data_IF_101641996386
#
_entry.id   IF_101641996386
#
_cell.length_a   1.000
_cell.length_b   1.000
_cell.length_c   1.000
_cell.angle_alpha   90.00
_cell.angle_beta   90.00
_cell.angle_gamma   90.00
#
_symmetry.space_group_name_H-M   'P 1'
#
loop_
_entity.id
_entity.type
_entity.pdbx_description
1 polymer ?
#
# COMPACT_ATOMS: atom_id res chain seq x y z
N UNK A 1 39.41 10.60 10.92
CA UNK A 1 38.31 9.90 10.32
C UNK A 1 37.52 10.90 9.79
N UNK A 2 37.27 11.46 9.04
CA UNK A 2 36.76 12.58 8.48
C UNK A 2 35.06 12.44 8.11
N UNK A 3 34.73 13.06 9.53
CA UNK A 3 33.13 12.92 10.03
C UNK A 3 32.06 13.01 8.52
N UNK A 4 32.48 13.99 7.31
CA UNK A 4 32.23 14.68 6.34
C UNK A 4 32.48 13.02 5.63
N UNK A 5 32.92 12.75 5.07
CA UNK A 5 33.53 11.31 4.73
C UNK A 5 32.31 10.05 4.86
N UNK A 6 32.71 9.91 6.21
CA UNK A 6 31.06 9.03 6.66
C UNK A 6 30.06 9.72 6.53
N UNK A 7 29.26 10.79 6.38
CA UNK A 7 28.03 11.44 6.29
C UNK A 7 28.07 11.07 4.73
N UNK A 8 29.26 11.20 3.67
CA UNK A 8 28.77 10.62 2.44
C UNK A 8 28.64 9.78 1.70
N UNK A 9 29.50 8.72 2.71
CA UNK A 9 29.39 7.40 2.23
C UNK A 9 27.96 6.57 2.83
N UNK A 10 27.37 7.38 3.97
CA UNK A 10 25.99 6.71 4.27
C UNK A 10 25.20 7.46 3.06
N UNK A 11 25.06 8.51 2.84
CA UNK A 11 24.06 9.14 1.88
C UNK A 11 24.40 7.87 0.76
N UNK A 12 25.03 7.45 0.03
CA UNK A 12 25.44 7.11 -0.97
C UNK A 12 24.91 5.29 -0.59
N UNK A 13 25.11 4.80 0.16
CA UNK A 13 24.55 3.24 0.40
C UNK A 13 23.25 3.13 0.70
N UNK A 14 22.41 4.75 1.13
CA UNK A 14 21.06 4.54 1.61
C UNK A 14 20.50 4.83 0.17
N UNK A 15 20.72 5.41 -0.67
CA UNK A 15 19.95 5.81 -2.21
C UNK A 15 20.62 4.63 -2.80
N UNK A 16 21.94 3.92 -3.20
CA UNK A 16 22.06 2.87 -3.66
C UNK A 16 21.06 1.30 -2.83
N UNK A 17 20.64 1.54 -1.82
CA UNK A 17 19.85 0.59 -1.21
C UNK A 17 18.24 0.52 -2.00
N UNK A 18 17.77 1.97 -1.76
CA UNK A 18 16.08 2.44 -2.36
C UNK A 18 16.45 1.92 -3.65
N UNK A 19 17.39 2.13 -4.65
CA UNK A 19 17.30 1.89 -5.73
C UNK A 19 17.11 0.20 -6.31
N UNK A 20 17.78 -0.55 -5.14
CA UNK A 20 18.19 -2.33 -5.42
C UNK A 20 17.00 -2.47 -5.03
N UNK A 21 15.76 -2.31 -4.44
CA UNK A 21 14.67 -2.14 -4.02
C UNK A 21 13.67 -2.48 -4.82
N UNK A 22 13.77 -1.05 -5.39
CA UNK A 22 12.81 -0.47 -6.55
C UNK A 22 12.89 -1.70 -7.83
N UNK A 23 14.14 -1.64 -8.30
CA UNK A 23 14.39 -2.89 -9.31
C UNK A 23 14.46 -4.19 -9.10
N UNK A 24 14.26 -5.08 -8.21
CA UNK A 24 14.21 -6.00 -7.05
C UNK A 24 12.38 -5.81 -7.86
N UNK A 25 11.71 -5.22 -6.89
CA UNK A 25 9.79 -5.12 -7.35
C UNK A 25 10.08 -5.07 -8.69
N UNK A 26 10.13 -4.17 -9.12
CA UNK A 26 9.81 -3.92 -11.11
C UNK A 26 10.29 -5.30 -11.63
N UNK A 27 11.46 -5.52 -11.10
CA UNK A 27 12.04 -7.25 -12.10
C UNK A 27 10.60 -8.57 -11.77
N UNK A 28 10.42 -8.33 -10.64
CA UNK A 28 9.80 -9.51 -10.41
C UNK A 28 8.45 -9.64 -10.62
N UNK A 29 7.38 -8.22 -10.19
CA UNK A 29 6.70 -7.53 -11.36
C UNK A 29 6.59 -8.04 -12.91
N UNK A 30 7.57 -7.63 -13.79
CA UNK A 30 7.51 -7.49 -15.11
C UNK A 30 7.43 -9.54 -15.11
N UNK A 31 8.48 -10.11 -14.45
CA UNK A 31 7.99 -12.01 -14.21
C UNK A 31 6.76 -12.13 -13.96
N UNK A 32 6.22 -11.82 -13.21
CA UNK A 32 4.64 -12.26 -12.67
C UNK A 32 3.57 -11.68 -13.90
N UNK A 33 3.86 -10.40 -14.27
CA UNK A 33 2.89 -9.55 -15.42
C UNK A 33 3.43 -11.17 -16.79
N UNK A 34 4.48 -11.14 -17.61
CA UNK A 34 4.62 -12.39 -18.16
C UNK A 34 4.03 -13.53 -18.20
N UNK A 35 4.26 -14.25 -16.94
CA UNK A 35 3.47 -15.76 -16.62
C UNK A 35 2.17 -15.38 -17.10
N UNK A 36 1.25 -13.90 -17.09
CA UNK A 36 -0.14 -14.20 -17.70
C UNK A 36 -0.40 -13.68 -18.61
N UNK A 37 0.45 -12.88 -20.04
CA UNK A 37 0.05 -12.62 -20.75
C UNK A 37 0.09 -13.58 -21.90
N UNK A 38 -0.35 -15.06 -21.94
CA UNK A 38 -0.31 -16.40 -22.95
C UNK A 38 -1.56 -16.41 -22.57
N UNK A 39 -2.67 -16.00 -21.85
CA UNK A 39 -3.89 -16.53 -21.69
C UNK A 39 -4.90 -15.18 -22.07
N UNK A 40 -5.01 -16.16 -23.23
CA UNK A 40 -6.27 -15.14 -24.34
C UNK A 40 -8.02 -15.10 -23.63
N UNK A 41 -8.09 -15.56 -22.10
CA UNK A 41 -9.52 -15.71 -21.88
C UNK A 41 -10.01 -14.46 -21.44
N UNK A 42 -11.13 -13.69 -21.92
CA UNK A 42 -11.54 -12.48 -20.68
C UNK A 42 -12.06 -12.97 -19.09
N UNK A 43 -12.63 -14.29 -19.77
CA UNK A 43 -13.15 -14.67 -18.15
C UNK A 43 -12.34 -15.28 -17.32
N UNK A 44 -11.04 -15.63 -17.52
CA UNK A 44 -9.81 -15.66 -16.31
C UNK A 44 -9.02 -14.58 -15.84
N UNK A 45 -9.55 -13.29 -16.53
CA UNK A 45 -9.06 -11.95 -16.11
C UNK A 45 -8.92 -11.65 -14.03
N UNK A 46 -10.30 -12.45 -13.66
CA UNK A 46 -9.58 -12.23 -12.05
C UNK A 46 -9.07 -13.43 -11.87
N UNK A 47 -8.47 -14.44 -12.64
CA UNK A 47 -7.79 -15.15 -11.70
C UNK A 47 -6.45 -14.96 -12.24
N UNK A 48 -5.99 -13.72 -13.54
CA UNK A 48 -4.46 -13.79 -13.53
C UNK A 48 -4.46 -12.39 -12.68
N UNK A 49 -5.03 -11.61 -11.95
CA UNK A 49 -4.95 -10.73 -11.24
C UNK A 49 -4.53 -11.61 -9.59
N UNK A 50 -5.35 -12.08 -9.61
CA UNK A 50 -5.04 -12.89 -7.99
C UNK A 50 -3.89 -13.76 -8.13
N UNK A 51 -3.44 -14.68 -9.26
CA UNK A 51 -1.80 -15.14 -9.61
C UNK A 51 -0.84 -13.75 -9.82
N UNK A 52 -1.07 -12.95 -10.49
CA UNK A 52 -0.49 -11.81 -10.29
C UNK A 52 0.45 -11.19 -8.95
N UNK A 53 -0.79 -11.16 -8.12
CA UNK A 53 -0.52 -10.61 -6.45
C UNK A 53 -0.21 -11.72 -5.54
N UNK A 54 -0.31 -13.01 -5.89
CA UNK A 54 0.55 -13.90 -5.14
C UNK A 54 1.71 -14.28 -5.66
N UNK A 55 2.20 -13.70 -6.43
CA UNK A 55 3.63 -14.12 -6.88
C UNK A 55 3.97 -12.55 -6.60
N UNK A 56 3.80 -11.55 -6.12
CA UNK A 56 3.88 -10.40 -5.31
C UNK A 56 4.45 -10.52 -3.78
N UNK A 57 3.75 -11.35 -3.11
CA UNK A 57 3.93 -12.18 -1.79
C UNK A 57 5.04 -12.15 -1.91
N UNK A 58 5.54 -11.62 -0.40
CA UNK A 58 7.28 -12.00 0.54
C UNK A 58 8.11 -11.10 -0.23
N UNK A 59 8.04 -10.09 -1.30
CA UNK A 59 8.72 -9.18 -1.89
C UNK A 59 9.13 -8.26 -1.31
N UNK A 60 10.12 -7.51 -1.22
CA UNK A 60 10.50 -6.24 -0.44
C UNK A 60 9.35 -5.03 -1.51
N UNK A 61 8.54 -4.59 -0.93
CA UNK A 61 7.73 -3.47 -1.22
C UNK A 61 8.63 -2.27 -1.55
N UNK A 62 8.47 -1.42 -2.71
CA UNK A 62 8.93 -0.38 -3.11
C UNK A 62 8.83 0.66 -2.70
N UNK A 63 9.80 1.52 -2.03
CA UNK A 63 9.58 2.89 -1.57
C UNK A 63 8.91 3.89 -1.97
N UNK A 64 8.24 4.40 -1.17
CA UNK A 64 7.42 5.94 -1.71
C UNK A 64 8.18 6.99 -0.45
N UNK A 65 7.54 8.54 -0.95
CA UNK A 65 7.91 9.34 0.05
C UNK A 65 6.80 10.03 -0.61
N UNK A 66 5.82 10.75 0.45
CA UNK A 66 5.03 11.47 -0.01
C UNK A 66 4.65 12.33 1.51
N UNK A 67 3.71 13.20 0.93
CA UNK A 67 3.34 14.31 2.31
C UNK A 67 1.71 14.03 2.50
N UNK A 68 1.10 13.48 3.33
CA UNK A 68 -0.32 13.93 3.99
C UNK A 68 -0.91 15.10 3.90
N UNK A 69 -2.27 14.95 4.06
CA UNK A 69 -2.91 16.31 3.70
C UNK A 69 -2.93 16.93 4.58
N UNK A 70 -2.14 16.96 6.17
CA UNK A 70 -1.98 17.73 7.35
C UNK A 70 -0.01 17.92 7.13
N UNK A 71 0.45 17.41 5.84
CA UNK A 71 1.50 18.19 5.87
C UNK A 71 3.28 17.21 6.80
N UNK A 72 2.55 15.94 7.34
CA UNK A 72 2.99 15.18 7.50
C UNK A 72 4.24 14.06 6.74
N UNK A 73 5.02 14.48 6.20
CA UNK A 73 6.06 13.18 5.60
C UNK A 73 5.89 11.80 5.92
N UNK A 74 5.83 11.08 5.18
CA UNK A 74 5.78 9.13 5.36
C UNK A 74 6.52 9.38 3.87
N UNK A 75 7.71 7.96 4.77
CA UNK A 75 8.52 7.75 3.83
C UNK A 75 8.38 5.95 4.07
N UNK A 76 7.84 5.33 3.03
CA UNK A 76 7.41 4.07 3.59
C UNK A 76 8.62 2.69 4.03
N UNK A 77 9.68 3.19 3.59
CA UNK A 77 10.82 1.95 4.60
C UNK A 77 11.05 2.55 5.76
N UNK A 78 10.96 3.63 5.76
CA UNK A 78 11.25 3.94 7.47
C UNK A 78 10.02 3.63 8.64
N UNK A 79 8.90 3.15 8.07
CA UNK A 79 8.33 2.43 8.78
C UNK A 79 8.30 0.73 9.09
N UNK A 80 9.35 0.27 8.50
CA UNK A 80 10.08 -1.40 8.73
C UNK A 80 10.02 -1.13 10.75
N UNK A 81 9.24 -2.43 10.69
CA UNK A 81 9.10 -2.47 12.53
C UNK A 81 7.75 -2.46 12.86
N UNK A 82 6.80 -2.42 11.80
CA UNK A 82 5.59 -2.04 11.99
C UNK A 82 4.91 -3.01 10.85
N UNK A 83 3.38 -3.61 10.89
CA UNK A 83 2.82 -3.91 9.65
C UNK A 83 1.96 -2.11 9.04
N UNK A 84 2.23 -2.55 7.85
CA UNK A 84 1.64 -1.21 7.31
C UNK A 84 0.32 -1.78 5.96
N UNK A 85 -0.76 -1.06 6.31
CA UNK A 85 -1.75 -1.12 5.27
C UNK A 85 -2.00 0.22 4.18
N UNK A 86 -2.19 0.56 3.63
CA UNK A 86 -2.18 0.50 2.26
C UNK A 86 -3.29 0.21 1.43
N UNK A 87 -3.87 1.23 1.30
CA UNK A 87 -5.28 1.76 0.85
C UNK A 87 -5.46 2.47 -0.33
N UNK A 88 -5.14 2.11 -1.42
CA UNK A 88 -5.93 2.92 -2.72
C UNK A 88 -6.96 3.41 -3.43
N UNK A 89 -7.65 4.41 -3.03
CA UNK A 89 -9.13 5.10 -2.94
C UNK A 89 -9.32 6.29 -3.81
N UNK A 90 -10.67 6.55 -3.64
CA UNK A 90 -11.24 8.20 -4.23
C UNK A 90 -12.67 8.09 -3.71
N UNK A 91 -12.89 9.25 -3.80
CA UNK A 91 -13.92 10.24 -3.44
C UNK A 91 -14.75 9.97 -4.13
N UNK A 92 -14.71 9.31 -5.20
CA UNK A 92 -15.93 9.18 -6.54
C UNK A 92 -16.35 7.73 -6.40
N UNK A 93 -14.97 7.17 -5.65
CA UNK A 93 -15.79 5.65 -5.37
C UNK A 93 -16.35 4.90 -4.69
N UNK A 94 -17.17 4.54 -5.14
CA UNK A 94 -18.56 4.33 -4.37
C UNK A 94 -18.32 3.02 -3.50
N UNK A 95 -17.54 1.79 -3.85
CA UNK A 95 -16.88 0.41 -3.04
C UNK A 95 -15.80 1.11 -2.00
N UNK A 96 -15.21 2.29 -2.67
CA UNK A 96 -14.26 2.62 -1.46
C UNK A 96 -14.57 2.92 -0.64
N UNK A 97 -15.92 4.01 -0.83
CA UNK A 97 -16.53 4.29 0.68
C UNK A 97 -17.29 3.22 1.52
N UNK A 98 -17.67 2.78 0.85
CA UNK A 98 -18.95 2.07 1.87
C UNK A 98 -17.39 1.18 2.71
N UNK A 99 -16.37 0.98 2.20
CA UNK A 99 -15.54 0.12 3.32
C UNK A 99 -14.90 0.74 4.55
N UNK A 100 -15.20 2.08 4.11
CA UNK A 100 -14.52 3.59 5.35
C UNK A 100 -14.97 3.38 6.77
N UNK A 101 -16.24 2.92 7.06
CA UNK A 101 -16.64 2.44 8.42
C UNK A 101 -15.95 0.90 9.22
N UNK A 102 -15.64 0.19 8.33
CA UNK A 102 -14.70 -0.92 8.94
C UNK A 102 -13.38 -0.24 8.91
N UNK A 103 -13.30 0.20 8.17
CA UNK A 103 -11.90 0.72 8.09
C UNK A 103 -11.19 1.60 9.70
N UNK A 104 -12.20 2.49 9.67
CA UNK A 104 -12.10 3.20 10.85
C UNK A 104 -12.19 2.12 12.10
N UNK A 105 -12.98 1.28 11.62
CA UNK A 105 -13.15 0.60 13.39
C UNK A 105 -11.22 -0.26 13.08
N UNK A 106 -11.03 -0.67 12.24
CA UNK A 106 -9.76 -1.11 12.36
C UNK A 106 -8.13 -0.02 12.98
N UNK A 107 -8.27 1.17 12.54
CA UNK A 107 -8.09 2.15 13.50
C UNK A 107 -8.14 2.28 14.78
N UNK A 108 -9.43 2.00 15.33
CA UNK A 108 -9.78 2.05 16.89
C UNK A 108 -9.34 0.78 17.13
N UNK A 109 -9.26 -0.39 16.49
CA UNK A 109 -9.24 -1.54 17.20
C UNK A 109 -7.45 -2.18 17.52
N UNK A 110 -6.45 -1.02 16.25
CA UNK A 110 -5.62 -1.15 16.35
C UNK A 110 -4.67 -0.38 16.91
N UNK A 111 -5.32 0.53 17.54
CA UNK A 111 -4.74 1.84 18.61
C UNK A 111 -3.83 1.43 19.14
N UNK A 112 -2.92 2.13 19.52
CA UNK A 112 -1.14 1.45 20.24
C UNK A 112 -0.70 0.28 20.08
N UNK A 113 -0.74 -0.37 18.72
CA UNK A 113 -0.39 -1.20 18.27
C UNK A 113 0.26 -0.75 17.32
N UNK A 114 1.66 -1.72 16.88
CA UNK A 114 2.24 -1.33 15.52
C UNK A 114 1.90 -1.70 14.08
N UNK A 115 0.82 -1.06 14.39
CA UNK A 115 0.16 -0.94 13.16
C UNK A 115 -0.36 0.40 12.29
N UNK A 116 -0.11 1.01 11.12
CA UNK A 116 0.17 1.97 10.24
C UNK A 116 -1.09 1.78 8.80
N UNK A 117 -1.90 2.77 9.33
CA UNK A 117 -3.26 2.86 8.00
C UNK A 117 -2.45 4.18 7.34
N UNK A 118 -2.80 3.68 6.19
CA UNK A 118 -2.28 4.72 4.76
C UNK A 118 -3.39 4.86 3.71
N UNK A 119 -4.08 6.17 3.65
CA UNK A 119 -5.01 6.11 2.23
C UNK A 119 -4.34 6.77 1.39
N UNK A 120 -4.11 6.57 0.31
CA UNK A 120 -3.69 7.09 -0.81
C UNK A 120 -4.53 7.24 -2.13
N UNK A 121 -4.86 8.55 -2.38
CA UNK A 121 -5.89 8.65 -3.68
C UNK A 121 -5.22 9.76 -4.28
N UNK A 122 -5.79 9.84 -5.31
CA UNK A 122 -5.78 10.64 -6.80
C UNK A 122 -6.63 12.46 -6.58
N UNK A 123 -7.86 12.59 -5.69
CA UNK A 123 -8.20 13.57 -5.36
C UNK A 123 -7.32 14.68 -4.92
N UNK A 124 -7.63 16.00 -5.35
CA UNK A 124 -7.07 17.27 -4.86
C UNK A 124 -6.87 16.86 -3.08
N UNK A 125 -6.31 17.77 -2.50
CA UNK A 125 -6.44 17.85 -1.30
C UNK A 125 -7.66 18.85 -0.96
N UNK A 126 -8.10 19.99 -1.16
CA UNK A 126 -9.34 20.64 -1.18
C UNK A 126 -10.55 19.89 -1.07
N UNK A 127 -10.81 18.96 -2.24
CA UNK A 127 -11.98 18.08 -2.41
C UNK A 127 -11.90 17.14 -1.64
N UNK A 128 -10.78 15.99 -1.03
CA UNK A 128 -10.67 15.49 0.12
C UNK A 128 -10.80 16.15 1.08
N UNK A 129 -10.00 17.33 1.21
CA UNK A 129 -11.04 17.65 2.90
C UNK A 129 -11.96 18.03 2.85
N UNK A 130 -12.77 18.32 2.04
CA UNK A 130 -14.29 18.87 2.15
C UNK A 130 -15.33 17.39 2.12
N UNK A 131 -14.44 16.54 1.31
CA UNK A 131 -15.31 15.25 2.04
C UNK A 131 -15.27 14.34 3.12
N UNK A 132 -14.44 14.18 3.80
CA UNK A 132 -13.60 14.14 5.13
C UNK A 132 -14.01 14.98 6.08
N UNK A 133 -14.72 16.19 5.81
CA UNK A 133 -15.63 17.03 6.89
C UNK A 133 -17.02 16.10 7.19
N UNK A 134 -17.34 15.56 5.85
CA UNK A 134 -18.84 14.72 5.69
C UNK A 134 -18.63 13.45 6.37
N UNK A 135 -17.58 12.53 5.59
CA UNK A 135 -17.55 11.45 5.46
C UNK A 135 -16.04 11.20 6.25
N UNK A 136 -15.97 11.29 7.26
CA UNK A 136 -14.60 11.06 8.49
C UNK A 136 -13.89 9.77 7.78
N UNK A 137 -12.76 9.66 7.47
CA UNK A 137 -11.78 8.69 6.97
C UNK A 137 -10.55 8.42 8.14
N UNK A 138 -10.35 7.63 8.96
CA UNK A 138 -8.95 8.06 10.04
C UNK A 138 -7.51 7.42 9.48
N UNK A 139 -7.78 6.96 8.50
CA UNK A 139 -6.31 6.85 7.54
C UNK A 139 -5.35 7.86 7.85
N UNK A 140 -4.09 7.86 7.70
CA UNK A 140 -3.30 8.74 6.94
C UNK A 140 -3.73 8.92 5.54
N UNK A 141 -4.03 10.54 5.16
CA UNK A 141 -4.34 10.63 4.17
C UNK A 141 -3.33 11.05 2.95
N UNK A 142 -2.98 10.53 2.01
CA UNK A 142 -2.14 11.13 0.54
C UNK A 142 -3.13 11.37 -0.41
N UNK A 143 -2.99 12.90 -0.42
CA UNK A 143 -3.61 12.95 -1.82
C UNK A 143 -3.08 13.50 -3.30
N UNK A 144 -3.50 13.30 -4.28
CA UNK A 144 -2.56 13.81 -5.45
C UNK A 144 -1.67 12.77 -5.88
N UNK A 145 -1.82 11.51 -5.68
CA UNK A 145 -1.10 10.38 -5.37
C UNK A 145 -0.86 9.57 -6.91
N UNK A 146 -1.16 9.38 -7.88
CA UNK A 146 -1.62 8.36 -9.12
C UNK A 146 -0.34 8.04 -8.95
N UNK A 147 0.92 8.55 -9.25
CA UNK A 147 1.88 7.08 -9.05
C UNK A 147 2.41 6.90 -8.06
N UNK A 148 2.15 6.89 -7.20
CA UNK A 148 2.40 5.95 -6.71
C UNK A 148 1.03 4.76 -6.41
N UNK A 149 0.29 5.06 -7.24
CA UNK A 149 -0.65 3.98 -7.71
C UNK A 149 0.61 3.25 -8.84
N UNK A 150 0.02 4.12 -10.14
CA UNK A 150 0.61 3.53 -11.51
C UNK A 150 2.07 3.46 -11.47
N UNK A 151 2.97 4.14 -10.93
CA UNK A 151 4.43 4.07 -11.07
C UNK A 151 5.23 3.14 -9.86
N UNK A 152 4.89 3.49 -8.83
CA UNK A 152 5.74 2.54 -7.49
C UNK A 152 4.90 1.28 -7.77
N UNK A 153 3.78 1.27 -7.61
CA UNK A 153 3.24 -0.09 -7.49
C UNK A 153 3.06 -0.93 -8.89
N UNK A 154 2.96 0.17 -9.84
CA UNK A 154 2.50 -0.70 -11.37
C UNK A 154 0.90 -1.10 -11.37
N UNK A 155 0.08 -0.44 -10.28
CA UNK A 155 -0.63 -1.25 -10.19
C UNK A 155 -1.77 -0.71 -11.57
N UNK A 156 -3.08 -1.01 -12.50
CA UNK A 156 -3.75 -0.68 -13.20
C UNK A 156 -5.12 -1.05 -13.57
N UNK A 157 -5.30 -2.30 -12.32
CA UNK A 157 -6.75 -3.05 -12.19
C UNK A 157 -8.02 -2.25 -11.72
N UNK A 158 -7.60 -1.05 -11.04
CA UNK A 158 -8.56 0.37 -10.40
C UNK A 158 -8.91 -0.05 -8.81
N UNK A 159 -9.42 0.50 -8.61
CA UNK A 159 -9.74 0.70 -7.23
C UNK A 159 -11.45 0.35 -7.03
N UNK A 160 -11.50 -0.07 -5.44
CA UNK A 160 -10.49 0.29 -4.21
C UNK A 160 -9.47 -1.15 -4.43
N UNK A 161 -8.40 -0.87 -3.65
CA UNK A 161 -7.45 -1.74 -3.72
C UNK A 161 -6.42 -1.70 -2.38
N UNK A 162 -6.07 -2.78 -1.91
CA UNK A 162 -5.04 -2.54 -0.58
C UNK A 162 -4.01 -3.71 -0.89
N UNK A 163 -3.26 -3.16 0.31
CA UNK A 163 -1.62 -3.95 0.13
C UNK A 163 -1.05 -4.04 1.65
N UNK A 164 -0.96 -4.86 2.28
CA UNK A 164 -0.88 -5.66 3.78
C UNK A 164 1.06 -5.64 3.49
N UNK A 165 1.37 -4.99 4.36
CA UNK A 165 3.16 -4.93 4.01
C UNK A 165 3.39 -5.27 5.31
N UNK A 166 4.47 -6.44 6.26
CA UNK A 166 4.91 -6.73 7.02
C UNK A 166 5.51 -5.52 7.68
N UNK A 167 6.20 -6.24 8.72
CA UNK A 167 7.33 -5.67 9.89
C UNK A 167 9.11 -5.35 9.28
N UNK A 168 8.93 -6.58 8.22
CA UNK A 168 10.21 -6.15 7.08
C UNK A 168 10.24 -5.67 6.13
N UNK A 169 8.82 -4.44 5.82
CA UNK A 169 8.79 -4.47 4.21
C UNK A 169 8.45 -5.08 3.12
N UNK A 170 8.11 -6.28 3.45
CA UNK A 170 7.75 -6.99 2.70
C UNK A 170 6.46 -7.40 2.41
N UNK A 171 5.59 -7.30 1.08
CA UNK A 171 4.42 -7.50 0.73
C UNK A 171 3.72 -9.04 1.50
N UNK A 172 2.95 -8.83 2.48
CA UNK A 172 1.94 -9.39 2.86
C UNK A 172 0.79 -10.20 2.18
N UNK A 173 -0.22 -9.45 1.88
CA UNK A 173 -1.07 -9.61 1.27
C UNK A 173 -1.82 -8.22 0.02
N UNK A 174 -1.79 -8.61 -1.11
CA UNK A 174 -2.70 -7.80 -2.01
C UNK A 174 -4.33 -8.09 -2.16
N UNK A 175 -4.93 -7.36 -1.96
CA UNK A 175 -6.40 -6.89 -2.35
C UNK A 175 -7.29 -6.34 -3.49
N UNK A 176 -7.45 -6.88 -4.54
CA UNK A 176 -8.22 -5.95 -5.44
C UNK A 176 -9.84 -6.51 -4.96
N UNK A 177 -10.88 -4.83 -4.72
CA UNK A 177 -12.03 -4.72 -4.92
C UNK A 177 -12.69 -4.67 -3.70
N UNK A 178 -13.52 -4.65 -3.11
CA UNK A 178 -14.24 -4.19 -1.88
C UNK A 178 -14.99 -5.33 -0.95
N UNK A 179 -14.32 -5.50 0.03
CA UNK A 179 -15.20 -6.26 1.28
C UNK A 179 -16.51 -5.72 1.69
N UNK A 180 -16.75 -4.76 1.43
CA UNK A 180 -17.93 -3.64 1.94
C UNK A 180 -18.48 -3.69 3.58
N UNK A 181 -19.42 -4.12 3.67
CA UNK A 181 -19.46 -4.17 5.40
C UNK A 181 -18.39 -5.55 5.81
N UNK A 182 -18.41 -6.24 5.36
CA UNK A 182 -17.19 -7.52 6.04
C UNK A 182 -15.97 -6.92 6.54
N UNK A 183 -15.67 -5.55 6.00
CA UNK A 183 -13.45 -5.06 5.48
C UNK A 183 -13.46 -5.23 6.80
N UNK A 184 -14.15 -4.88 7.70
CA UNK A 184 -13.65 -5.22 9.41
C UNK A 184 -12.82 -5.99 9.64
N UNK A 185 -13.96 -7.33 9.57
CA UNK A 185 -13.47 -8.81 9.88
C UNK A 185 -12.61 -9.07 8.70
N UNK A 186 -13.03 -9.08 7.66
CA UNK A 186 -11.68 -9.14 6.41
C UNK A 186 -10.18 -9.29 6.58
N UNK A 187 -9.91 -7.67 6.88
CA UNK A 187 -8.67 -7.17 7.27
C UNK A 187 -8.34 -7.34 8.63
N UNK A 188 -9.32 -7.40 9.55
CA UNK A 188 -8.45 -8.05 11.00
C UNK A 188 -7.83 -8.84 11.07
N UNK A 189 -8.56 -9.74 10.81
CA UNK A 189 -7.83 -11.52 10.16
C UNK A 189 -6.37 -11.43 9.74
N UNK A 190 -6.70 -10.56 8.37
CA UNK A 190 -5.16 -10.60 7.51
C UNK A 190 -4.20 -10.01 8.41
N UNK A 191 -4.83 -8.70 8.84
CA UNK A 191 -3.57 -7.90 9.95
C UNK A 191 -3.11 -8.81 11.50
N UNK A 192 -3.78 -9.63 11.90
CA UNK A 192 -3.40 -10.69 12.66
C UNK A 192 -2.63 -11.52 12.34
N UNK A 193 -2.99 -12.09 11.56
CA UNK A 193 -2.02 -13.41 11.16
C UNK A 193 -0.75 -12.63 10.58
N UNK A 194 -0.23 -10.98 9.94
CA UNK A 194 0.53 -10.95 9.86
C UNK A 194 1.36 -10.11 10.48
N UNK A 195 0.75 -9.91 11.91
CA UNK A 195 1.21 -9.46 13.53
C UNK A 195 1.78 -11.28 14.09
N UNK A 196 1.52 -11.80 13.64
CA UNK A 196 1.85 -13.15 14.28
C UNK A 196 2.88 -14.10 13.02
N UNK A 197 2.81 -12.99 12.28
CA UNK A 197 4.05 -14.13 11.34
C UNK A 197 3.63 -15.37 10.99
N UNK A 198 2.27 -15.57 10.71
CA UNK A 198 1.35 -16.68 9.69
C UNK A 198 0.71 -16.22 8.61
N UNK A 199 2.01 -17.25 7.47
CA UNK A 199 1.38 -16.82 6.34
C UNK A 199 0.50 -17.72 5.61
#
# INVERSE_FOLDING_TARGET
MNVKRCFFLIILVVLFSNSIYAQEYGKQYEKCSERLKNVNDDSIYILRLLEKDSCLIGVTAPNFKASTINGHTIELHKLKGQVVFLNFWGTGCGPCVEEIPGFNKLVSHYAGKKVKFIAIGSDKVPDLKKFLKTIPFNFLQIAESEKIYEEVFKLSEGIPYAIIIDKFGKIYKMCLGSAGDLSFSFYENLIDNCLSGKQ
#
